data_IF_518135445111
#
_entry.id   IF_518135445111
#
_cell.length_a   1.000
_cell.length_b   1.000
_cell.length_c   1.000
_cell.angle_alpha   90.00
_cell.angle_beta   90.00
_cell.angle_gamma   90.00
#
_symmetry.space_group_name_H-M   'P 1'
#
loop_
_entity.id
_entity.type
_entity.pdbx_description
1 polymer ?
#
# COMPACT_ATOMS: atom_id res chain seq x y z
N UNK A 1 -3.68 -23.13 4.98
CA UNK A 1 -5.13 -22.80 4.62
C UNK A 1 -6.30 -22.57 5.68
N UNK A 2 -6.33 -23.16 7.03
CA UNK A 2 -7.26 -23.65 7.66
C UNK A 2 -8.35 -22.47 8.00
N UNK A 3 -7.72 -21.38 9.07
CA UNK A 3 -8.24 -20.26 9.69
C UNK A 3 -8.69 -19.42 8.86
N UNK A 4 -8.83 -19.17 7.57
CA UNK A 4 -9.26 -18.17 6.19
C UNK A 4 -8.68 -16.85 6.88
N UNK A 5 -8.00 -16.37 7.37
CA UNK A 5 -7.82 -14.88 7.96
C UNK A 5 -7.03 -14.14 6.76
N UNK A 6 -8.19 -13.49 6.73
CA UNK A 6 -7.37 -12.20 5.61
C UNK A 6 -5.92 -11.70 6.14
N UNK A 7 -5.26 -11.63 5.07
CA UNK A 7 -3.66 -11.02 5.95
C UNK A 7 -3.21 -10.20 4.22
N UNK A 8 -1.82 -9.05 5.02
CA UNK A 8 -2.05 -8.06 3.95
C UNK A 8 -0.20 -8.37 4.50
N UNK A 9 0.48 -8.04 3.06
CA UNK A 9 1.91 -8.10 3.44
C UNK A 9 2.83 -7.19 2.24
N UNK A 10 3.83 -6.46 2.87
CA UNK A 10 4.43 -5.47 2.03
C UNK A 10 5.95 -5.99 1.77
N UNK A 11 6.52 -5.91 0.68
CA UNK A 11 8.19 -5.98 0.59
C UNK A 11 8.94 -4.62 1.03
N UNK A 12 9.65 -5.36 1.85
CA UNK A 12 10.98 -4.90 2.02
C UNK A 12 12.13 -4.65 1.03
N UNK A 13 13.50 -4.72 1.67
CA UNK A 13 14.56 -4.39 0.80
C UNK A 13 15.40 -5.66 0.66
N UNK A 14 14.89 -6.58 1.07
CA UNK A 14 15.33 -7.86 1.51
C UNK A 14 14.70 -8.83 0.46
N UNK A 15 12.84 -8.68 0.40
CA UNK A 15 12.16 -9.65 -0.15
C UNK A 15 11.99 -10.11 -1.47
N UNK A 16 13.29 -9.61 -2.44
CA UNK A 16 13.59 -10.05 -3.58
C UNK A 16 15.12 -10.61 -3.97
N UNK A 17 15.10 -12.01 -3.38
CA UNK A 17 16.37 -12.48 -3.46
C UNK A 17 15.75 -13.87 -4.27
N UNK A 18 14.65 -14.14 -5.38
CA UNK A 18 14.55 -14.87 -6.57
C UNK A 18 14.77 -14.52 -7.61
N UNK A 19 14.55 -15.65 -8.74
CA UNK A 19 14.07 -15.26 -10.04
C UNK A 19 12.94 -14.49 -10.57
N UNK A 20 11.89 -14.09 -9.53
CA UNK A 20 10.58 -13.89 -9.77
C UNK A 20 10.91 -11.93 -9.60
N UNK A 21 11.01 -11.02 -10.83
CA UNK A 21 11.04 -9.32 -10.41
C UNK A 21 9.94 -9.34 -9.36
N UNK A 22 10.60 -8.10 -8.61
CA UNK A 22 9.58 -7.38 -7.74
C UNK A 22 7.81 -7.10 -7.88
N UNK A 23 7.84 -6.65 -8.63
CA UNK A 23 6.15 -6.66 -9.20
C UNK A 23 5.95 -7.73 -9.69
N UNK A 24 6.22 -9.01 -10.05
CA UNK A 24 5.66 -10.49 -10.20
C UNK A 24 5.25 -10.75 -8.84
N UNK A 25 6.44 -10.61 -8.02
CA UNK A 25 6.43 -11.24 -6.72
C UNK A 25 5.20 -10.93 -5.73
N UNK A 26 4.82 -8.97 -5.83
CA UNK A 26 3.88 -8.48 -5.29
C UNK A 26 2.66 -9.06 -6.41
N UNK A 27 2.63 -9.05 -7.26
CA UNK A 27 1.39 -9.49 -8.08
C UNK A 27 0.87 -11.13 -7.41
N UNK A 28 1.85 -11.76 -7.15
CA UNK A 28 1.43 -13.31 -6.68
C UNK A 28 0.80 -13.42 -5.35
N UNK A 29 2.08 -12.54 -4.72
CA UNK A 29 1.47 -12.32 -3.30
C UNK A 29 -0.34 -11.50 -2.84
N UNK A 30 -0.68 -10.15 -4.32
CA UNK A 30 -2.03 -10.52 -4.12
C UNK A 30 -3.15 -10.95 -4.36
N UNK A 31 -2.74 -12.09 -5.21
CA UNK A 31 -3.55 -13.03 -5.87
C UNK A 31 -3.82 -14.56 -5.00
N UNK A 32 -2.91 -14.61 -4.14
CA UNK A 32 -2.93 -15.86 -2.74
C UNK A 32 -4.28 -15.51 -1.89
N UNK A 33 -4.79 -16.71 -1.59
CA UNK A 33 -5.95 -16.87 -1.13
C UNK A 33 -6.21 -16.16 0.60
N UNK A 34 -7.05 -15.41 0.78
CA UNK A 34 -7.35 -14.61 1.87
C UNK A 34 -6.45 -13.23 2.08
N UNK A 35 -5.42 -13.03 0.87
CA UNK A 35 -4.22 -11.63 0.97
C UNK A 35 -5.06 -10.61 0.59
N UNK A 36 -5.01 -9.34 1.63
CA UNK A 36 -6.10 -8.27 0.88
C UNK A 36 -4.49 -7.40 0.64
N UNK A 37 -3.66 -8.01 0.55
CA UNK A 37 -2.50 -6.76 -0.54
C UNK A 37 -2.95 -6.33 -1.51
N UNK A 38 -2.44 -5.33 -1.82
CA UNK A 38 -2.73 -4.76 -3.34
C UNK A 38 -1.49 -4.42 -4.04
N UNK A 39 -1.35 -4.76 -5.55
CA UNK A 39 -0.29 -3.88 -5.78
C UNK A 39 -0.95 -2.48 -5.74
N UNK A 40 0.76 -1.45 -6.36
CA UNK A 40 0.70 -0.29 -6.56
C UNK A 40 -0.72 0.41 -6.44
N UNK A 41 -1.13 1.50 -5.94
CA UNK A 41 -2.45 2.20 -5.74
C UNK A 41 -3.14 2.06 -7.23
N UNK A 42 -4.38 1.16 -6.54
CA UNK A 42 -5.46 1.22 -8.30
C UNK A 42 -6.10 2.56 -7.87
N UNK A 43 -6.09 2.84 -9.23
CA UNK A 43 -7.11 4.42 -9.65
C UNK A 43 -8.15 4.48 -9.05
N UNK A 44 -8.23 4.95 -7.87
CA UNK A 44 -9.79 5.34 -7.07
C UNK A 44 -10.19 6.24 -8.03
N UNK A 45 -11.22 5.32 -8.96
CA UNK A 45 -12.38 6.15 -9.81
C UNK A 45 -13.26 7.18 -8.87
N UNK A 46 -13.26 7.56 -7.41
CA UNK A 46 -14.38 8.00 -7.01
C UNK A 46 -12.92 9.36 -6.48
N UNK A 47 -11.69 9.24 -7.05
CA UNK A 47 -10.78 10.19 -5.95
C UNK A 47 -10.39 11.03 -7.43
N UNK A 48 -10.71 11.40 -8.32
CA UNK A 48 -10.17 12.04 -9.47
C UNK A 48 -8.17 12.89 -9.14
N UNK A 49 -8.15 13.25 -7.80
CA UNK A 49 -6.78 13.91 -7.33
C UNK A 49 -5.95 12.74 -7.43
N UNK A 50 -5.77 11.04 -7.57
CA UNK A 50 -5.56 9.81 -6.88
C UNK A 50 -4.90 9.35 -8.13
N UNK A 51 -5.45 9.68 -9.37
CA UNK A 51 -5.37 9.18 -10.57
C UNK A 51 -4.12 9.72 -11.06
N UNK A 52 -3.59 10.82 -10.72
CA UNK A 52 -2.39 11.56 -11.63
C UNK A 52 -1.28 11.27 -10.45
N UNK A 53 -1.69 10.66 -9.66
CA UNK A 53 -0.04 10.55 -8.43
C UNK A 53 -0.04 9.13 -8.36
N UNK A 54 -0.59 7.98 -9.23
CA UNK A 54 -0.10 6.70 -9.25
C UNK A 54 0.57 6.17 -10.02
N UNK A 55 0.42 7.30 -11.57
CA UNK A 55 1.22 7.06 -12.82
C UNK A 55 2.96 6.90 -12.48
N UNK A 56 3.67 7.23 -11.56
CA UNK A 56 5.34 7.60 -11.08
C UNK A 56 5.53 7.52 -9.84
N UNK A 57 4.91 6.47 -8.79
CA UNK A 57 5.59 5.59 -7.57
C UNK A 57 6.63 4.66 -8.11
N UNK A 58 7.52 4.84 -6.94
CA UNK A 58 8.51 4.07 -6.76
C UNK A 58 8.20 2.64 -6.21
N UNK A 59 8.48 1.33 -6.37
CA UNK A 59 7.60 -0.19 -5.61
C UNK A 59 7.00 -1.34 -6.47
N UNK A 60 6.18 -1.78 -6.19
CA UNK A 60 5.03 -2.31 -6.73
C UNK A 60 3.73 -2.82 -5.66
N UNK A 61 4.15 -2.63 -4.57
CA UNK A 61 3.62 -2.85 -3.13
C UNK A 61 2.77 -1.50 -2.75
N UNK A 62 2.54 0.09 -3.04
CA UNK A 62 1.96 0.90 -2.45
C UNK A 62 0.56 0.68 -2.31
N UNK A 63 -0.28 0.56 -1.05
CA UNK A 63 -1.16 0.43 -1.06
C UNK A 63 -1.92 1.35 1.03
N UNK A 64 -2.93 1.30 1.09
CA UNK A 64 -3.69 1.15 2.36
C UNK A 64 -4.73 0.78 2.41
N UNK A 65 -4.60 0.08 3.71
CA UNK A 65 -6.10 -0.87 3.83
C UNK A 65 -6.88 -0.17 5.30
N UNK A 66 -8.30 -0.02 5.14
CA UNK A 66 -9.14 0.48 6.12
C UNK A 66 -9.92 -0.43 6.77
N UNK A 67 -9.60 -0.47 8.48
CA UNK A 67 -9.86 -1.45 8.69
C UNK A 67 -11.01 -1.18 9.88
N UNK A 68 -12.57 -1.54 9.36
CA UNK A 68 -13.73 -0.89 10.32
C UNK A 68 -14.06 -1.54 11.41
N UNK A 69 -14.36 -1.15 11.70
CA UNK A 69 -15.37 -1.45 12.99
C UNK A 69 -15.61 -3.24 13.05
N UNK A 70 -16.12 -3.82 14.24
CA UNK A 70 -16.15 -5.16 14.15
C UNK A 70 -17.95 -5.24 13.57
N UNK A 71 -18.06 -6.51 12.96
CA UNK A 71 -19.08 -6.65 12.39
C UNK A 71 -20.70 -6.60 13.80
N UNK A 72 -21.37 -6.16 13.33
CA UNK A 72 -22.49 -6.19 14.83
C UNK A 72 -22.23 -5.10 15.81
N UNK A 73 -20.82 -4.21 15.83
CA UNK A 73 -20.71 -3.04 16.56
C UNK A 73 -21.40 -1.95 15.91
N UNK A 74 -21.24 -0.69 17.14
CA UNK A 74 -21.69 0.24 16.67
C UNK A 74 -20.32 1.46 16.21
N UNK A 75 -19.69 0.64 15.72
CA UNK A 75 -18.37 0.98 14.52
C UNK A 75 -17.82 0.14 13.43
N UNK A 76 -19.11 -0.69 13.39
CA UNK A 76 -19.07 -1.81 12.04
C UNK A 76 -18.94 -1.43 11.01
N UNK A 77 -19.59 0.44 10.66
CA UNK A 77 -19.31 1.00 9.24
C UNK A 77 -18.55 2.14 9.89
N UNK A 78 -17.74 2.06 10.74
CA UNK A 78 -16.80 3.22 10.72
C UNK A 78 -15.32 2.79 10.57
N UNK A 79 -14.53 3.56 9.68
CA UNK A 79 -13.26 3.16 10.03
C UNK A 79 -12.88 3.64 11.21
N UNK A 80 -11.96 2.37 11.44
CA UNK A 80 -10.99 2.59 13.35
C UNK A 80 -9.79 2.48 13.16
N UNK A 81 -9.14 2.25 12.33
CA UNK A 81 -7.58 2.01 11.57
C UNK A 81 -7.45 2.27 10.05
N UNK A 82 -6.43 2.99 9.67
CA UNK A 82 -5.73 2.99 8.69
C UNK A 82 -4.71 2.53 8.39
N UNK A 83 -4.69 1.75 7.72
CA UNK A 83 -2.74 0.88 7.74
C UNK A 83 -2.22 1.06 6.51
N UNK A 84 -1.25 1.91 6.27
CA UNK A 84 -0.11 2.31 5.29
C UNK A 84 0.84 1.35 4.84
N UNK A 85 0.95 0.65 3.90
CA UNK A 85 1.85 -0.32 3.44
C UNK A 85 3.06 1.16 2.02
N UNK A 86 3.79 0.99 2.57
CA UNK A 86 5.03 1.55 1.41
C UNK A 86 6.06 0.49 1.16
N UNK A 87 6.44 0.35 -0.03
CA UNK A 87 7.25 -0.62 -0.77
C UNK A 87 8.82 0.51 -0.85
N UNK A 88 9.82 -0.12 0.14
CA UNK A 88 10.86 0.25 0.35
C UNK A 88 11.76 0.41 -0.20
N UNK A 89 11.30 -0.38 -1.84
CA UNK A 89 12.29 -0.77 -2.71
C UNK A 89 13.40 -2.30 -2.43
N UNK A 90 13.92 -2.37 -3.62
CA UNK A 90 15.13 -3.42 -3.13
C UNK A 90 16.48 -2.81 -3.07
N UNK A 91 17.44 -3.13 -3.74
CA UNK A 91 19.25 -2.18 -3.19
C UNK A 91 19.22 -1.52 -3.78
N UNK A 92 20.08 -0.49 -3.48
CA UNK A 92 20.56 1.18 -4.38
C UNK A 92 21.94 0.83 -4.72
N UNK A 93 22.22 1.90 -5.58
CA UNK A 93 23.85 2.59 -5.55
C UNK A 93 23.72 3.63 -5.44
N UNK A 94 24.72 4.08 -4.56
CA UNK A 94 24.71 5.43 -4.18
C UNK A 94 26.43 5.83 -4.16
N UNK A 95 26.68 6.89 -4.55
CA UNK A 95 28.68 6.97 -5.00
C UNK A 95 29.13 5.83 -5.49
N UNK A 96 28.53 4.55 -6.28
CA UNK A 96 29.03 3.66 -6.83
C UNK A 96 29.18 2.57 -5.63
N UNK A 97 28.73 2.93 -4.82
CA UNK A 97 28.73 1.64 -3.52
C UNK A 97 27.10 0.81 -3.07
N UNK A 98 27.19 -0.35 -2.91
CA UNK A 98 25.96 -0.84 -3.02
C UNK A 98 25.30 -0.66 -1.47
N UNK A 99 23.65 -0.35 -1.60
CA UNK A 99 23.14 0.18 -0.35
C UNK A 99 21.90 -0.44 -0.53
N UNK A 100 21.01 -0.05 0.56
CA UNK A 100 19.63 -0.71 0.93
C UNK A 100 18.62 0.74 0.08
N UNK A 101 17.61 0.14 -0.73
CA UNK A 101 16.49 1.22 -0.83
C UNK A 101 15.97 1.71 0.19
N UNK A 102 15.20 2.61 -0.12
CA UNK A 102 14.73 3.83 0.93
C UNK A 102 13.13 4.29 0.37
N UNK A 103 12.40 4.32 1.34
CA UNK A 103 11.49 5.20 1.13
C UNK A 103 11.93 6.40 0.16
N UNK A 104 11.11 6.57 -0.71
CA UNK A 104 11.26 7.99 -2.43
C UNK A 104 10.16 8.80 -1.94
N UNK A 105 10.95 10.05 -2.85
CA UNK A 105 10.04 10.85 -2.21
C UNK A 105 8.14 10.89 -3.11
N UNK A 106 8.62 10.21 -4.20
CA UNK A 106 7.07 9.45 -4.66
C UNK A 106 6.20 9.05 -3.87
N UNK A 107 6.38 7.83 -3.33
CA UNK A 107 5.96 7.57 -1.93
C UNK A 107 5.02 8.22 -1.16
N UNK A 108 6.10 9.55 -0.65
CA UNK A 108 5.85 9.98 0.40
C UNK A 108 5.01 11.53 -0.12
N UNK A 109 4.83 11.68 -1.62
CA UNK A 109 3.73 12.32 -2.16
C UNK A 109 2.52 11.78 -1.82
N UNK A 110 2.84 10.25 -2.90
CA UNK A 110 1.30 9.74 -2.44
C UNK A 110 0.86 9.24 -1.40
N UNK A 111 1.66 8.83 -0.28
CA UNK A 111 1.34 8.97 1.37
C UNK A 111 0.54 10.14 2.16
N UNK A 112 1.11 11.64 1.40
CA UNK A 112 0.59 13.17 1.80
C UNK A 112 -0.69 12.77 1.20
N UNK A 113 -1.11 12.59 0.11
CA UNK A 113 -2.27 13.25 -0.93
C UNK A 113 -3.22 12.08 -0.47
N UNK A 114 -2.72 11.17 0.00
CA UNK A 114 -3.64 9.78 0.50
C UNK A 114 -4.32 9.80 1.45
N UNK A 115 -3.38 10.69 2.58
CA UNK A 115 -3.75 11.17 3.87
C UNK A 115 -5.14 12.08 3.87
N UNK A 116 -4.45 13.28 3.40
CA UNK A 116 -5.33 14.56 3.03
C UNK A 116 -6.37 14.58 2.45
N UNK A 117 -6.28 13.57 1.52
CA UNK A 117 -7.85 12.75 0.97
C UNK A 117 -9.40 12.54 2.03
N UNK A 118 -8.21 11.61 2.97
CA UNK A 118 -8.86 11.28 4.25
C UNK A 118 -9.93 12.76 4.98
N UNK A 119 -8.40 13.68 5.69
CA UNK A 119 -9.07 14.56 6.27
C UNK A 119 -10.01 15.38 6.21
N UNK A 120 -10.47 15.47 4.48
CA UNK A 120 -11.47 16.66 3.94
C UNK A 120 -12.97 15.93 3.93
N UNK A 121 -12.34 14.23 3.76
CA UNK A 121 -14.06 13.44 4.25
C UNK A 121 -14.58 13.57 5.83
N UNK A 122 -13.92 14.05 6.70
CA UNK A 122 -14.02 13.46 7.95
C UNK A 122 -14.57 15.41 8.18
N UNK A 123 -14.26 16.49 7.57
CA UNK A 123 -14.58 17.60 7.52
C UNK A 123 -16.07 17.66 6.98
N UNK A 124 -16.09 16.86 6.08
CA UNK A 124 -18.46 17.39 5.54
C UNK A 124 -19.04 16.54 5.81
N UNK A 125 -18.77 15.70 7.25
CA UNK A 125 -19.66 14.75 7.68
C UNK A 125 -19.70 15.75 9.66
N UNK A 126 -19.46 16.58 9.32
CA UNK A 126 -19.79 17.40 10.77
C UNK A 126 -21.08 18.54 10.58
#
# INVERSE_FOLDING_TARGET
>A
MESRLPWAAILGNHDQESTMTREELMTLISLMDYSVSQINPAEDPSSPANARMVVDIDGFGNYFLRVNGAPGSHLANSSILSLYFLDSGDRATVNGRRTYGWIKESQLRWLRGVSQGFEVYLTEQC
#
